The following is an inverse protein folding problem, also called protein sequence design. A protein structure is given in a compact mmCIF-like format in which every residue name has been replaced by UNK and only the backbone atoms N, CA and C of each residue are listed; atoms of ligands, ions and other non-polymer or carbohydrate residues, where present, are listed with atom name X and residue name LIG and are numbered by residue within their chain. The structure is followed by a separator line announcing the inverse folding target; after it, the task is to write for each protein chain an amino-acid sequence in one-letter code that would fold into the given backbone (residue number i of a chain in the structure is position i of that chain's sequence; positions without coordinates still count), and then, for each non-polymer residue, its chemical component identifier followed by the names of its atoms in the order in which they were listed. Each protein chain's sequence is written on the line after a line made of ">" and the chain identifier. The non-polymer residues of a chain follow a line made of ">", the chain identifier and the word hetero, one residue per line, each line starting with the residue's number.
data_IF_585280948006
#
_entry.id   IF_585280948006
#
_cell.length_a   1.000
_cell.length_b   1.000
_cell.length_c   1.000
_cell.angle_alpha   90.00
_cell.angle_beta   90.00
_cell.angle_gamma   90.00
#
_symmetry.space_group_name_H-M   'P 1'
#
loop_
_entity.id
_entity.type
_entity.pdbx_description
1 polymer ?
#
# COMPACT_ATOMS: atom_id res chain seq x y z
N UNK A 1 1.20 -1.62 5.28
CA UNK A 1 -0.25 -2.90 5.29
C UNK A 1 -1.05 -2.41 5.77
N UNK A 2 -2.48 -2.31 4.78
CA UNK A 2 -3.75 -2.34 5.85
C UNK A 2 -3.97 -3.56 6.20
N UNK A 3 -4.21 -3.75 7.10
CA UNK A 3 -4.93 -4.85 8.31
C UNK A 3 -6.02 -4.89 7.80
N UNK A 4 -6.15 -6.50 7.61
CA UNK A 4 -7.66 -7.20 7.16
C UNK A 4 -8.59 -6.83 7.91
N UNK A 5 -9.85 -6.15 7.90
CA UNK A 5 -11.02 -5.91 8.52
C UNK A 5 -11.86 -7.19 9.17
N UNK A 6 -11.97 -7.16 10.57
CA UNK A 6 -12.94 -7.96 10.91
C UNK A 6 -11.92 -9.37 11.76
N UNK A 7 -12.57 -10.39 12.34
CA UNK A 7 -11.94 -11.63 12.71
C UNK A 7 -11.51 -12.44 11.46
N UNK A 8 -10.12 -13.00 11.62
CA UNK A 8 -9.84 -14.11 10.57
C UNK A 8 -10.55 -15.24 10.82
N UNK A 9 -10.66 -16.07 10.06
CA UNK A 9 -11.23 -17.40 10.17
C UNK A 9 -10.75 -18.20 11.22
N UNK A 10 -9.41 -18.10 11.87
CA UNK A 10 -8.97 -18.35 13.45
C UNK A 10 -9.35 -18.03 13.92
N UNK A 11 -9.34 -16.87 14.09
CA UNK A 11 -9.82 -16.26 15.13
C UNK A 11 -10.95 -16.50 15.89
N UNK A 12 -12.17 -16.51 14.54
CA UNK A 12 -13.76 -17.31 14.54
C UNK A 12 -14.03 -18.58 15.53
N UNK A 13 -12.65 -19.46 14.68
CA UNK A 13 -12.87 -20.60 14.97
C UNK A 13 -12.61 -20.74 16.52
N UNK A 14 -11.64 -19.81 17.07
CA UNK A 14 -10.90 -20.13 18.80
C UNK A 14 -11.94 -19.42 19.45
N UNK A 15 -12.29 -18.32 18.66
CA UNK A 15 -13.87 -18.13 20.03
C UNK A 15 -15.04 -19.43 19.72
N UNK A 16 -15.46 -19.85 18.46
CA UNK A 16 -16.35 -20.87 18.68
C UNK A 16 -16.08 -21.63 19.67
N UNK A 17 -14.41 -22.63 19.52
CA UNK A 17 -14.59 -23.57 20.34
C UNK A 17 -14.94 -23.37 21.35
N UNK A 18 -14.08 -21.98 22.23
CA UNK A 18 -13.96 -21.88 23.51
C UNK A 18 -15.56 -21.83 24.03
N UNK A 19 -16.29 -20.52 23.25
CA UNK A 19 -17.79 -20.50 23.86
C UNK A 19 -18.74 -22.16 23.61
N UNK A 20 -18.47 -22.94 22.62
CA UNK A 20 -19.10 -24.08 22.45
C UNK A 20 -18.29 -25.17 23.92
N UNK A 21 -17.27 -25.16 24.16
CA UNK A 21 -16.46 -25.70 25.55
C UNK A 21 -17.59 -25.48 26.91
N UNK A 22 -17.80 -23.95 26.96
CA UNK A 22 -17.90 -23.39 27.92
C UNK A 22 -19.46 -23.84 27.99
N UNK A 23 -20.66 -23.84 26.85
CA UNK A 23 -21.64 -24.08 26.89
C UNK A 23 -21.85 -25.50 27.55
N UNK A 24 -21.25 -26.48 27.10
CA UNK A 24 -20.68 -27.86 27.10
C UNK A 24 -20.79 -28.55 28.37
N UNK A 25 -20.03 -27.52 29.06
CA UNK A 25 -19.69 -27.54 30.52
C UNK A 25 -21.05 -26.91 31.19
N UNK A 26 -21.58 -25.88 31.06
CA UNK A 26 -22.76 -25.60 31.37
C UNK A 26 -23.85 -26.47 31.18
N UNK A 27 -24.46 -27.40 30.36
CA UNK A 27 -25.05 -27.89 29.92
C UNK A 27 -25.15 -29.35 30.69
N UNK A 28 -23.91 -29.53 30.96
CA UNK A 28 -23.56 -30.85 31.78
C UNK A 28 -24.58 -30.38 33.40
N UNK A 29 -24.14 -29.63 33.80
CA UNK A 29 -24.35 -29.25 35.01
C UNK A 29 -25.76 -28.63 35.00
N UNK A 30 -26.61 -28.61 34.07
CA UNK A 30 -28.23 -28.10 34.35
C UNK A 30 -29.32 -29.22 34.30
N UNK A 31 -30.59 -29.25 34.80
CA UNK A 31 -31.44 -29.48 34.55
C UNK A 31 -32.30 -29.59 33.12
N UNK A 32 -32.22 -31.29 32.69
CA UNK A 32 -32.08 -30.64 31.09
C UNK A 32 -33.80 -30.59 30.66
N UNK A 33 -34.69 -30.99 31.50
CA UNK A 33 -35.81 -30.56 31.27
C UNK A 33 -36.44 -28.82 31.61
N UNK A 34 -35.34 -27.93 32.00
CA UNK A 34 -36.12 -26.86 31.78
C UNK A 34 -35.43 -26.13 30.14
N UNK A 35 -36.40 -24.79 30.06
CA UNK A 35 -36.59 -24.26 29.18
C UNK A 35 -35.39 -23.75 28.89
N UNK A 36 -34.55 -23.49 30.20
CA UNK A 36 -32.95 -22.34 30.26
C UNK A 36 -32.14 -23.46 29.99
N UNK A 37 -32.27 -24.90 29.85
CA UNK A 37 -31.28 -25.86 29.27
C UNK A 37 -31.71 -25.99 27.82
N UNK A 38 -32.80 -25.96 27.37
CA UNK A 38 -33.33 -26.01 26.31
C UNK A 38 -32.88 -24.70 25.31
N UNK A 39 -32.38 -23.59 25.93
CA UNK A 39 -32.12 -22.39 25.16
C UNK A 39 -30.21 -22.60 24.90
N UNK A 40 -29.63 -23.31 25.94
CA UNK A 40 -28.19 -23.29 26.30
C UNK A 40 -28.01 -24.53 24.93
N UNK A 41 -28.90 -25.45 25.51
CA UNK A 41 -28.24 -26.50 23.92
C UNK A 41 -28.85 -26.12 22.66
N UNK A 42 -29.65 -25.45 22.11
CA UNK A 42 -29.61 -24.94 20.90
C UNK A 42 -28.74 -23.93 20.86
N UNK A 43 -27.92 -23.13 21.78
CA UNK A 43 -26.65 -22.42 21.46
C UNK A 43 -25.48 -22.96 21.43
N UNK A 44 -25.51 -23.77 22.09
CA UNK A 44 -24.15 -24.85 21.93
C UNK A 44 -23.68 -25.62 20.27
N UNK A 45 -25.21 -26.45 20.06
CA UNK A 45 -25.05 -26.72 18.37
C UNK A 45 -25.15 -25.88 18.21
N UNK A 46 -25.80 -24.56 17.45
CA UNK A 46 -25.13 -23.21 16.75
C UNK A 46 -23.82 -23.09 17.10
N UNK A 47 -23.14 -23.47 17.84
CA UNK A 47 -21.79 -22.74 17.91
C UNK A 47 -20.79 -23.77 17.71
N UNK A 48 -20.84 -25.38 18.17
CA UNK A 48 -20.41 -26.26 17.13
C UNK A 48 -20.44 -26.25 16.01
N UNK A 49 -21.41 -26.30 14.99
CA UNK A 49 -21.89 -26.31 13.91
C UNK A 49 -20.87 -25.14 13.17
N UNK A 50 -20.80 -23.80 13.93
CA UNK A 50 -19.60 -22.53 13.48
C UNK A 50 -18.63 -23.02 13.45
N UNK A 51 -18.00 -23.95 14.66
CA UNK A 51 -16.65 -24.34 14.58
C UNK A 51 -16.58 -25.01 14.03
N UNK A 52 -17.68 -26.12 13.43
CA UNK A 52 -17.00 -27.15 12.33
C UNK A 52 -17.06 -26.76 11.01
N UNK A 53 -17.98 -25.69 10.33
CA UNK A 53 -17.71 -25.30 9.38
C UNK A 53 -16.71 -24.42 8.77
N UNK A 54 -16.00 -23.55 10.15
CA UNK A 54 -14.96 -22.74 10.43
C UNK A 54 -13.60 -23.58 10.48
N UNK A 55 -13.67 -24.73 10.99
CA UNK A 55 -12.53 -25.97 11.44
C UNK A 55 -11.51 -25.73 9.56
N UNK A 56 -12.34 -25.93 8.18
CA UNK A 56 -11.82 -26.10 7.35
C UNK A 56 -11.69 -24.98 6.71
N UNK A 57 -12.01 -23.62 7.35
CA UNK A 57 -11.78 -22.53 6.29
C UNK A 57 -10.26 -21.81 7.40
N UNK A 58 -10.08 -22.29 9.22
CA UNK A 58 -9.02 -21.42 9.55
C UNK A 58 -8.14 -20.94 9.84
N UNK A 59 -7.24 -21.69 8.50
CA UNK A 59 -5.79 -21.83 8.22
C UNK A 59 -5.85 -20.97 6.74
N UNK A 60 -7.12 -19.87 6.50
CA UNK A 60 -6.88 -19.26 5.35
C UNK A 60 -6.25 -17.75 5.82
N UNK A 61 -5.24 -17.43 4.73
CA UNK A 61 -4.60 -16.32 5.06
C UNK A 61 -5.86 -14.98 5.41
N UNK A 62 -5.57 -13.99 6.14
CA UNK A 62 -7.20 -13.11 5.97
C UNK A 62 -5.90 -12.07 5.86
N UNK A 63 -6.50 -11.85 4.19
CA UNK A 63 -5.91 -10.72 3.92
C UNK A 63 -7.12 -9.57 3.44
N UNK A 64 -6.22 -8.47 3.22
CA UNK A 64 -7.72 -6.81 2.67
C UNK A 64 -7.59 -7.29 1.67
N UNK A 65 -9.07 -6.99 1.44
CA UNK A 65 -9.54 -6.68 0.09
C UNK A 65 -8.57 -6.11 -1.03
N UNK A 66 -8.56 -5.02 -0.79
CA UNK A 66 -7.44 -4.62 -1.46
C UNK A 66 -6.11 -5.45 -1.92
N UNK A 67 -5.73 -6.22 -0.88
CA UNK A 67 -4.37 -7.09 -1.34
C UNK A 67 -4.94 -8.19 -1.93
N UNK A 68 -5.91 -9.21 -1.66
CA UNK A 68 -6.85 -9.35 -2.87
C UNK A 68 -6.47 -9.36 -4.27
N UNK A 69 -7.74 -7.96 -4.55
CA UNK A 69 -7.88 -7.48 -5.79
C UNK A 69 -6.45 -7.34 -6.61
N UNK A 70 -5.17 -6.86 -5.32
CA UNK A 70 -4.04 -6.53 -6.54
C UNK A 70 -3.22 -8.11 -6.51
N UNK A 71 -3.39 -9.33 -5.50
CA UNK A 71 -2.81 -10.82 -6.16
C UNK A 71 -3.83 -11.04 -8.04
N UNK A 72 -5.55 -10.84 -7.82
CA UNK A 72 -5.58 -11.08 -8.90
C UNK A 72 -5.31 -10.19 -10.08
N UNK A 73 -4.44 -8.84 -9.96
CA UNK A 73 -4.04 -8.52 -11.05
C UNK A 73 -2.69 -9.40 -11.21
N UNK A 74 -1.78 -9.72 -10.27
CA UNK A 74 -0.25 -10.10 -10.23
C UNK A 74 -0.89 -11.57 -10.78
N UNK A 75 -1.67 -12.42 -10.77
CA UNK A 75 -2.34 -13.61 -11.43
C UNK A 75 -2.56 -13.10 -13.09
N UNK A 76 -3.06 -12.42 -13.08
CA UNK A 76 -3.60 -12.10 -14.54
C UNK A 76 -2.95 -11.96 -15.34
N UNK A 77 -1.71 -11.05 -15.09
CA UNK A 77 -0.69 -10.36 -15.78
C UNK A 77 1.04 -12.02 -16.15
N UNK A 78 0.64 -12.85 -15.08
CA UNK A 78 1.34 -13.80 -14.77
C UNK A 78 0.90 -14.75 -16.14
N UNK A 79 -0.60 -14.96 -15.71
CA UNK A 79 -1.20 -16.56 -16.26
C UNK A 79 -1.71 -15.90 -17.72
N UNK A 80 -2.32 -14.71 -18.12
CA UNK A 80 -2.88 -14.08 -18.81
C UNK A 80 -2.11 -13.04 -20.10
N UNK A 81 -0.85 -13.21 -19.80
CA UNK A 81 -0.08 -11.82 -20.35
C UNK A 81 -0.85 -10.51 -20.45
N UNK A 82 -1.55 -10.17 -19.56
CA UNK A 82 -2.62 -9.25 -19.58
C UNK A 82 -1.66 -8.12 -18.29
N UNK A 83 -1.91 -7.15 -18.83
CA UNK A 83 -1.56 -5.54 -17.53
C UNK A 83 -2.47 -5.10 -18.19
N UNK A 84 -3.01 -3.87 -16.98
CA UNK A 84 -3.57 -2.91 -16.74
C UNK A 84 -2.73 -1.39 -16.54
N UNK A 85 -2.93 -0.49 -17.79
CA UNK A 85 -2.13 0.74 -17.18
C UNK A 85 -2.89 1.30 -16.06
N UNK A 86 -1.61 1.16 -14.91
CA UNK A 86 -2.37 2.19 -13.96
C UNK A 86 -1.94 3.98 -14.67
N UNK A 87 -2.29 4.89 -15.15
CA UNK A 87 -1.89 5.83 -15.65
C UNK A 87 -2.38 6.88 -14.51
N UNK A 88 -1.37 7.66 -14.21
CA UNK A 88 -1.87 8.45 -13.82
C UNK A 88 -0.92 9.82 -13.61
N UNK A 89 -1.39 11.20 -13.47
CA UNK A 89 -0.30 12.17 -13.86
C UNK A 89 0.58 12.78 -13.00
N UNK A 90 0.51 11.99 -11.53
CA UNK A 90 1.32 12.29 -10.68
C UNK A 90 2.49 11.08 -10.93
N UNK A 91 2.09 9.54 -11.14
CA UNK A 91 3.65 9.02 -11.18
C UNK A 91 3.97 9.50 -12.95
N UNK A 92 3.28 9.88 -13.64
CA UNK A 92 4.51 10.44 -15.08
C UNK A 92 5.08 11.63 -14.73
N UNK A 93 4.72 12.23 -14.07
CA UNK A 93 5.66 13.59 -13.68
C UNK A 93 7.11 12.96 -13.18
N UNK A 94 6.54 11.73 -11.61
CA UNK A 94 7.81 11.62 -10.96
C UNK A 94 8.30 10.74 -11.58
N UNK A 95 7.75 9.85 -12.66
CA UNK A 95 8.85 9.00 -14.15
C UNK A 95 9.89 10.25 -14.60
N UNK A 96 9.22 10.99 -14.97
CA UNK A 96 9.65 12.06 -16.34
C UNK A 96 10.92 12.49 -15.76
N UNK A 97 10.57 13.29 -14.39
CA UNK A 97 11.61 14.77 -13.48
C UNK A 97 12.26 13.13 -12.49
N UNK A 98 12.40 12.33 -12.49
CA UNK A 98 13.03 11.28 -11.40
C UNK A 98 14.66 12.30 -11.33
N UNK A 99 15.38 11.81 -12.66
CA UNK A 99 16.43 12.83 -12.85
C UNK A 99 17.01 14.11 -12.58
N UNK A 100 16.27 14.84 -13.03
CA UNK A 100 15.98 15.86 -12.21
C UNK A 100 15.91 16.11 -10.83
N UNK A 101 15.15 15.27 -9.71
CA UNK A 101 14.84 15.13 -8.70
C UNK A 101 16.30 15.00 -8.14
N UNK A 102 17.04 13.83 -8.30
CA UNK A 102 18.80 13.29 -8.33
C UNK A 102 19.66 14.40 -8.74
N UNK A 103 19.10 15.51 -9.47
CA UNK A 103 20.01 16.78 -9.45
C UNK A 103 20.17 17.45 -8.58
N UNK A 104 19.01 18.13 -8.60
CA UNK A 104 18.48 18.95 -7.02
C UNK A 104 19.02 18.31 -6.13
N UNK A 105 18.29 16.76 -5.53
CA UNK A 105 19.05 16.42 -4.44
C UNK A 105 21.06 16.32 -4.34
N UNK A 106 21.94 16.24 -5.47
CA UNK A 106 23.24 16.62 -5.72
C UNK A 106 23.46 18.26 -5.45
N UNK A 107 22.74 19.24 -5.92
CA UNK A 107 23.50 20.47 -5.52
C UNK A 107 23.22 20.84 -4.32
N UNK A 108 21.93 20.63 -3.87
CA UNK A 108 21.59 21.09 -2.59
C UNK A 108 22.89 20.56 -1.37
N UNK A 109 22.62 19.08 -1.18
CA UNK A 109 23.85 18.54 -0.84
C UNK A 109 25.51 18.27 -1.12
N UNK A 110 25.38 19.13 -2.41
CA UNK A 110 26.73 19.01 -3.08
C UNK A 110 27.52 17.55 -3.28
N UNK A 111 27.02 16.58 -2.98
CA UNK A 111 27.49 14.79 -3.42
C UNK A 111 26.67 14.51 -4.55
N UNK A 112 28.13 14.52 -5.22
CA UNK A 112 27.14 14.12 -7.05
C UNK A 112 26.67 12.49 -6.99
N UNK A 113 25.03 12.50 -7.00
CA UNK A 113 24.87 11.31 -7.29
C UNK A 113 24.40 10.85 -8.66
N UNK A 114 23.93 9.51 -9.11
CA UNK A 114 24.01 8.99 -10.03
C UNK A 114 22.62 8.41 -9.82
N UNK A 115 21.54 7.84 -10.80
CA UNK A 115 20.88 7.39 -10.92
C UNK A 115 21.01 5.51 -10.83
N UNK A 116 20.49 5.02 -10.05
CA UNK A 116 20.41 3.40 -10.00
C UNK A 116 19.59 2.73 -11.65
N UNK A 117 20.40 2.32 -11.89
CA UNK A 117 19.33 1.59 -13.37
C UNK A 117 19.31 -0.42 -12.65
N UNK A 118 20.12 -0.22 -11.66
CA UNK A 118 20.21 -1.78 -11.34
C UNK A 118 18.91 -2.21 -10.49
N UNK A 119 18.11 -3.83 -10.72
CA UNK A 119 16.86 -3.89 -10.31
C UNK A 119 17.66 -5.47 -9.46
N UNK A 120 17.23 -5.47 -8.45
CA UNK A 120 17.60 -6.51 -6.98
C UNK A 120 16.36 -7.25 -6.82
N UNK A 121 16.78 -8.47 -6.56
CA UNK A 121 15.32 -9.34 -6.44
C UNK A 121 16.24 -10.47 -5.04
N UNK A 122 15.47 -10.85 -4.04
CA UNK A 122 15.59 -11.95 -3.29
C UNK A 122 14.22 -12.74 -3.19
N UNK A 123 14.41 -14.09 -2.35
CA UNK A 123 13.12 -14.96 -2.11
C UNK A 123 11.80 -14.28 -2.21
N UNK A 124 11.39 -12.81 -1.85
CA UNK A 124 10.38 -12.71 -1.08
C UNK A 124 9.87 -11.36 -2.10
N UNK A 125 10.75 -9.94 -2.44
CA UNK A 125 10.60 -8.87 -2.84
C UNK A 125 11.66 -8.95 -3.79
N UNK A 126 11.59 -7.78 -5.11
CA UNK A 126 11.99 -7.26 -5.90
C UNK A 126 12.09 -5.51 -5.88
N UNK A 127 12.95 -5.07 -6.41
CA UNK A 127 12.92 -3.46 -6.43
C UNK A 127 13.98 -2.61 -7.12
N UNK A 128 13.47 -1.35 -7.80
CA UNK A 128 15.05 -0.73 -7.97
C UNK A 128 14.73 0.68 -7.45
N UNK A 129 15.44 1.21 -6.81
CA UNK A 129 15.51 2.61 -5.97
C UNK A 129 16.22 3.37 -6.93
N UNK A 130 16.09 4.87 -6.63
CA UNK A 130 16.42 5.67 -7.44
C UNK A 130 18.09 5.64 -7.39
N UNK A 131 18.78 6.25 -6.27
CA UNK A 131 20.20 6.18 -5.98
C UNK A 131 20.26 5.40 -4.89
N UNK A 132 21.65 5.10 -5.11
CA UNK A 132 22.37 4.70 -3.98
C UNK A 132 23.94 4.94 -3.35
N UNK A 133 24.20 4.88 -2.20
CA UNK A 133 25.53 5.63 -1.69
C UNK A 133 26.31 4.80 -1.06
N UNK A 134 27.45 4.58 -0.53
CA UNK A 134 28.11 3.54 0.40
C UNK A 134 27.36 3.14 1.66
N UNK A 135 26.27 4.26 2.32
CA UNK A 135 25.88 4.11 3.72
C UNK A 135 24.33 3.93 3.51
N UNK A 136 23.67 4.15 2.57
CA UNK A 136 22.62 4.25 2.90
C UNK A 136 21.56 4.11 1.34
N UNK A 137 20.38 3.87 1.16
CA UNK A 137 19.19 3.76 -0.17
C UNK A 137 18.84 5.05 0.38
N UNK A 138 18.30 5.97 -1.09
CA UNK A 138 17.98 7.05 -1.07
C UNK A 138 16.72 6.68 -2.18
N UNK A 139 15.70 7.47 -1.55
CA UNK A 139 14.24 7.40 -2.06
C UNK A 139 13.89 8.87 -2.44
N UNK A 140 13.69 9.07 -4.16
CA UNK A 140 12.96 10.52 -4.35
C UNK A 140 11.36 10.86 -4.35
N UNK A 141 10.87 11.38 -3.98
CA UNK A 141 9.24 11.91 -4.33
C UNK A 141 8.95 12.90 -4.73
N UNK A 142 8.42 13.17 -5.84
CA UNK A 142 8.19 14.27 -6.65
C UNK A 142 6.82 14.86 -6.52
N UNK A 143 6.71 16.24 -5.69
CA UNK A 143 5.37 16.20 -5.46
C UNK A 143 4.76 16.83 -6.86
N UNK A 144 3.49 17.13 -6.75
CA UNK A 144 2.78 17.43 -8.04
C UNK A 144 2.88 18.85 -8.06
N UNK A 145 2.15 19.42 -6.82
CA UNK A 145 2.46 21.06 -6.61
C UNK A 145 2.92 21.60 -5.16
N UNK A 146 3.47 22.48 -5.57
CA UNK A 146 4.12 23.37 -4.03
C UNK A 146 3.17 23.18 -2.69
N UNK A 147 1.74 23.31 -2.98
CA UNK A 147 1.16 23.04 -1.46
C UNK A 147 0.94 21.68 -0.98
N UNK A 148 1.13 20.44 -1.76
CA UNK A 148 0.99 19.11 -1.56
C UNK A 148 2.61 19.13 -1.02
N UNK A 149 3.93 19.68 -1.49
CA UNK A 149 5.22 19.65 -1.30
C UNK A 149 5.20 20.43 0.30
N UNK A 150 4.71 21.39 0.53
CA UNK A 150 4.85 22.10 1.53
C UNK A 150 4.05 21.35 2.65
N UNK A 151 3.19 20.65 2.82
CA UNK A 151 2.61 19.80 3.63
C UNK A 151 3.06 18.40 3.95
N UNK A 152 4.28 18.36 3.22
CA UNK A 152 4.78 17.32 4.00
C UNK A 152 5.89 17.64 5.19
N UNK A 153 6.32 18.53 5.32
CA UNK A 153 7.00 19.04 6.65
C UNK A 153 5.60 19.31 7.79
N UNK A 154 4.27 19.16 7.61
CA UNK A 154 3.44 18.81 8.69
C UNK A 154 2.51 17.87 9.36
N UNK A 155 3.57 16.72 8.23
CA UNK A 155 2.78 15.45 8.55
C UNK A 155 3.78 14.25 8.70
N UNK A 156 3.49 13.31 9.03
CA UNK A 156 4.66 12.06 8.91
C UNK A 156 5.25 11.58 7.68
N UNK A 157 5.92 11.00 7.40
CA UNK A 157 6.10 10.19 6.72
C UNK A 157 4.75 8.73 6.78
N UNK A 158 4.14 8.74 5.46
CA UNK A 158 3.48 7.95 4.71
C UNK A 158 3.88 6.47 5.30
N UNK A 159 3.40 5.34 5.88
CA UNK A 159 3.90 4.06 6.47
C UNK A 159 4.32 3.21 5.41
N UNK A 160 3.58 3.64 3.87
CA UNK A 160 4.36 2.90 2.79
C UNK A 160 5.27 3.12 2.40
N UNK A 161 5.98 4.13 2.31
CA UNK A 161 7.21 4.47 2.05
C UNK A 161 8.27 4.10 3.28
N UNK A 162 8.18 3.63 4.33
CA UNK A 162 8.82 2.82 5.28
C UNK A 162 8.89 1.04 4.89
N UNK A 163 7.66 0.32 4.59
CA UNK A 163 7.98 -0.35 3.86
C UNK A 163 8.90 -0.71 2.70
N UNK A 164 8.36 0.56 2.11
CA UNK A 164 9.39 0.40 0.45
C UNK A 164 10.87 0.80 0.73
N UNK A 165 11.46 1.98 1.74
CA UNK A 165 12.63 1.50 2.16
C UNK A 165 13.45 0.48 2.56
N UNK A 166 13.02 -0.18 3.68
CA UNK A 166 12.76 -1.34 4.42
C UNK A 166 13.48 -2.28 3.32
N UNK A 167 12.39 -2.42 2.37
CA UNK A 167 12.75 -3.07 0.81
C UNK A 167 14.23 -3.61 0.65
N UNK A 168 14.07 -1.73 -0.28
CA UNK A 168 15.54 -1.09 -0.34
C UNK A 168 17.18 -1.39 0.29
N UNK A 169 16.71 -1.44 1.56
CA UNK A 169 17.54 -1.46 2.92
C UNK A 169 17.94 -3.09 2.46
N UNK A 170 16.95 -3.84 2.85
CA UNK A 170 17.61 -4.78 2.83
C UNK A 170 17.44 -5.98 1.13
N UNK A 171 17.01 -5.50 -0.31
CA UNK A 171 17.92 -6.26 -1.08
C UNK A 171 19.55 -5.20 -1.18
N UNK A 172 19.75 -4.12 -0.68
CA UNK A 172 21.21 -3.38 -0.99
C UNK A 172 22.23 -3.46 -0.08
N UNK A 173 21.70 -4.52 1.43
CA UNK A 173 22.23 -4.66 2.49
C UNK A 173 22.64 -3.10 3.20
N UNK A 174 21.71 -2.25 3.07
CA UNK A 174 22.39 -1.16 3.87
C UNK A 174 21.10 -1.10 5.16
N UNK A 175 21.46 -0.06 6.14
CA UNK A 175 20.88 0.24 7.56
C UNK A 175 20.03 1.33 7.43
N UNK A 176 20.56 2.24 6.75
CA UNK A 176 20.21 3.77 6.75
C UNK A 176 18.95 4.15 5.08
N UNK A 177 18.10 4.76 5.17
CA UNK A 177 17.55 5.65 4.48
C UNK A 177 17.20 6.43 4.37
N UNK A 178 17.30 7.14 3.01
CA UNK A 178 16.78 8.66 3.06
C UNK A 178 15.50 8.65 2.14
N UNK A 179 14.31 9.27 2.61
CA UNK A 179 13.19 9.81 1.92
C UNK A 179 13.61 11.21 1.45
N UNK A 180 13.22 11.72 0.41
CA UNK A 180 13.42 13.26 -0.32
C UNK A 180 12.60 13.72 -1.09
N UNK A 181 11.69 14.06 -0.14
CA UNK A 181 10.60 14.81 -1.23
C UNK A 181 11.28 16.25 -1.98
N UNK A 182 10.94 16.39 -3.57
CA UNK A 182 11.65 17.21 -4.55
C UNK A 182 10.14 18.04 -4.79
N UNK A 183 11.02 19.51 -5.03
CA UNK A 183 9.78 20.41 -5.88
C UNK A 183 10.53 20.76 -7.50
N UNK A 184 9.87 19.51 -8.15
CA UNK A 184 10.43 20.21 -9.79
C UNK A 184 9.47 20.03 -10.57
N UNK A 185 9.67 21.25 -11.41
CA UNK A 185 8.87 21.67 -12.29
C UNK A 185 8.45 20.63 -13.08
N UNK A 186 6.88 21.26 -13.02
CA UNK A 186 5.81 20.18 -14.17
C UNK A 186 6.17 20.15 -15.52
N UNK A 187 6.58 19.12 -16.06
CA UNK A 187 7.43 18.61 -17.56
C UNK A 187 5.60 19.84 -18.38
N UNK A 188 6.49 20.56 -19.37
CA UNK A 188 5.53 21.11 -19.95
C UNK A 188 3.68 20.28 -20.71
N UNK A 189 3.97 18.77 -20.90
CA UNK A 189 3.08 18.55 -21.66
C UNK A 189 2.15 18.04 -20.90
N UNK A 190 2.50 18.23 -19.03
CA UNK A 190 1.71 17.63 -18.71
C UNK A 190 1.03 19.18 -18.06
N UNK A 191 1.44 20.28 -18.09
CA UNK A 191 0.54 21.48 -17.84
C UNK A 191 -0.51 21.82 -18.94
N UNK A 192 0.15 21.50 -20.13
CA UNK A 192 -0.84 22.33 -21.16
C UNK A 192 -1.93 21.01 -20.90
N UNK A 193 -1.71 19.47 -20.52
CA UNK A 193 -3.40 19.05 -20.37
C UNK A 193 -4.08 19.67 -19.61
N UNK A 194 -3.52 19.73 -18.33
CA UNK A 194 -4.32 20.67 -17.14
C UNK A 194 -4.99 21.49 -17.65
N UNK A 195 -4.14 22.67 -18.46
CA UNK A 195 -4.73 23.46 -19.21
C UNK A 195 -5.97 23.23 -20.04
N UNK A 196 -5.95 22.10 -20.69
CA UNK A 196 -7.14 22.06 -21.63
C UNK A 196 -7.92 21.26 -21.00
N UNK A 197 -7.84 20.78 -20.17
CA UNK A 197 -8.87 20.20 -18.55
C UNK A 197 -9.71 21.50 -18.43
N UNK A 198 -8.62 22.21 -17.67
CA UNK A 198 -8.91 23.49 -17.34
C UNK A 198 -10.29 24.41 -18.24
N UNK A 199 -9.83 24.64 -19.28
CA UNK A 199 -10.61 24.80 -20.50
C UNK A 199 -12.59 23.96 -20.81
N UNK A 200 -12.22 22.76 -20.52
CA UNK A 200 -13.24 21.69 -20.45
C UNK A 200 -14.16 22.13 -19.96
N UNK A 201 -13.84 22.42 -18.70
CA UNK A 201 -14.73 23.23 -17.51
C UNK A 201 -15.02 24.25 -16.84
N UNK A 202 -14.02 25.24 -17.96
CA UNK A 202 -14.35 26.34 -17.26
C UNK A 202 -15.67 27.44 -18.11
N UNK A 203 -16.04 27.93 -16.90
CA UNK A 203 -17.32 29.38 -17.61
C UNK A 203 -17.22 30.47 -16.76
N UNK A 204 -16.67 31.06 -17.93
CA UNK A 204 -16.16 32.64 -17.60
C UNK A 204 -16.05 33.33 -19.40
N UNK A 205 -14.84 34.42 -19.35
CA UNK A 205 -14.68 34.93 -20.15
C UNK A 205 -13.12 34.82 -20.78
N UNK A 206 -12.61 34.82 -21.86
CA UNK A 206 -11.21 34.23 -22.01
C UNK A 206 -10.61 35.07 -21.77
N UNK A 207 -10.31 36.39 -20.93
CA UNK A 207 -9.46 37.08 -19.81
C UNK A 207 -9.53 36.01 -19.23
N UNK A 208 -10.37 35.76 -18.43
CA UNK A 208 -10.63 34.85 -17.11
C UNK A 208 -9.97 33.56 -17.06
N UNK A 209 -10.18 32.64 -18.08
CA UNK A 209 -9.28 31.81 -18.78
C UNK A 209 -7.68 31.52 -19.10
N UNK A 210 -7.35 33.02 -19.22
CA UNK A 210 -5.91 33.02 -19.69
C UNK A 210 -5.51 33.38 -18.21
N UNK A 211 -6.25 34.04 -17.16
CA UNK A 211 -5.64 34.64 -15.56
C UNK A 211 -5.18 33.56 -14.88
N UNK A 212 -6.31 32.17 -15.34
CA UNK A 212 -6.49 31.05 -14.68
C UNK A 212 -5.51 30.10 -15.41
N UNK A 213 -5.07 30.11 -16.41
CA UNK A 213 -3.94 29.21 -17.12
C UNK A 213 -2.55 29.79 -16.13
N UNK A 214 -2.42 30.90 -16.19
CA UNK A 214 -1.26 31.70 -15.69
C UNK A 214 -1.16 31.43 -13.97
N UNK A 215 -2.11 31.31 -13.42
CA UNK A 215 -1.87 30.61 -11.90
C UNK A 215 -1.72 29.46 -11.75
N UNK A 216 -2.09 28.63 -12.82
CA UNK A 216 -1.93 26.98 -12.97
C UNK A 216 -0.34 26.86 -13.19
N UNK A 217 -0.16 27.44 -13.71
CA UNK A 217 1.37 27.48 -14.46
C UNK A 217 2.27 28.44 -13.40
N UNK A 218 1.60 28.82 -12.24
CA UNK A 218 3.11 29.31 -11.21
C UNK A 218 2.31 28.30 -10.90
N UNK A 219 1.57 27.56 -10.16
CA UNK A 219 1.79 26.20 -9.37
C UNK A 219 2.34 25.12 -9.63
N UNK A 220 2.79 25.29 -10.87
CA UNK A 220 3.86 24.01 -11.34
C UNK A 220 4.82 24.37 -11.91
N UNK A 221 5.40 25.69 -12.15
CA UNK A 221 6.85 26.06 -12.47
C UNK A 221 7.39 26.80 -10.75
N UNK A 222 8.51 26.40 -10.34
CA UNK A 222 9.01 26.56 -8.94
C UNK A 222 10.33 27.49 -9.27
N UNK A 223 11.05 28.22 -10.20
CA UNK A 223 12.07 28.96 -10.67
C UNK A 223 12.22 29.94 -9.91
N UNK A 224 11.22 30.48 -9.84
CA UNK A 224 11.51 31.83 -8.33
C UNK A 224 11.51 31.28 -6.54
N UNK A 225 11.76 29.71 -6.36
CA UNK A 225 11.54 29.66 -5.35
C UNK A 225 13.48 29.00 -4.89
N UNK A 226 14.17 29.62 -3.87
CA UNK A 226 15.10 28.73 -3.89
C UNK A 226 16.09 27.50 -3.68
N UNK A 227 16.85 27.00 -4.14
CA UNK A 227 17.29 25.72 -4.52
C UNK A 227 16.82 24.51 -3.35
N UNK A 228 17.47 25.26 -2.19
CA UNK A 228 17.43 24.81 -0.93
C UNK A 228 16.13 24.72 -0.24
N UNK A 229 15.14 25.27 -0.59
CA UNK A 229 13.77 25.49 -0.02
C UNK A 229 13.03 24.43 -0.98
N UNK A 230 13.87 23.94 -1.79
CA UNK A 230 12.84 22.79 -2.88
C UNK A 230 13.47 21.64 -2.65
N UNK A 231 14.08 21.23 -1.55
CA UNK A 231 14.07 19.51 -1.11
C UNK A 231 14.04 19.53 0.06
N UNK A 232 13.06 18.25 0.91
CA UNK A 232 13.05 18.10 1.91
C UNK A 232 13.55 16.26 2.32
N UNK A 233 14.08 16.22 3.22
CA UNK A 233 15.21 15.02 3.32
C UNK A 233 14.91 14.60 4.91
N UNK A 234 13.97 12.95 5.01
CA UNK A 234 13.96 13.00 5.83
C UNK A 234 14.63 11.00 6.07
N UNK A 235 15.06 10.86 7.09
CA UNK A 235 15.46 9.68 7.25
C UNK A 235 14.65 8.83 7.89
N UNK A 236 15.28 7.76 7.47
CA UNK A 236 14.42 6.48 7.74
C UNK A 236 15.67 5.38 8.25
N UNK A 237 15.41 4.92 9.23
CA UNK A 237 15.89 3.49 10.13
C UNK A 237 15.43 2.00 9.62
N UNK A 238 16.58 1.27 9.41
CA UNK A 238 16.21 0.00 9.44
C UNK A 238 15.37 -1.03 10.19
N UNK A 239 14.37 -1.45 10.14
CA UNK A 239 13.44 -2.16 10.86
C UNK A 239 13.20 -3.58 10.58
N UNK A 240 14.22 -4.55 11.64
CA UNK A 240 14.15 -6.08 11.17
C UNK A 240 12.50 -6.53 10.98
N UNK A 241 11.66 -5.95 12.69
CA UNK A 241 10.09 -6.27 12.50
C UNK A 241 9.68 -6.18 11.47
N UNK A 242 9.74 -4.86 10.23
CA UNK A 242 9.07 -4.68 9.01
C UNK A 242 9.47 -5.49 8.45
N UNK A 243 10.74 -6.03 7.84
CA UNK A 243 10.94 -6.99 7.11
C UNK A 243 10.49 -8.55 7.18
N UNK A 244 10.56 -9.09 8.71
CA UNK A 244 9.75 -10.12 9.52
C UNK A 244 8.62 -10.01 8.83
N UNK A 245 7.78 -9.07 8.77
CA UNK A 245 6.05 -8.77 8.27
C UNK A 245 5.62 -8.41 7.07
N UNK A 246 7.20 -8.30 6.23
CA UNK A 246 7.18 -8.82 4.62
C UNK A 246 6.93 -10.05 4.45
N UNK A 247 8.32 -10.81 4.84
CA UNK A 247 7.96 -12.00 4.92
C UNK A 247 6.86 -12.91 5.02
N UNK A 248 6.25 -12.58 6.08
CA UNK A 248 5.21 -13.28 6.87
C UNK A 248 3.86 -12.97 5.38
N UNK A 249 3.82 -11.71 5.11
CA UNK A 249 2.82 -11.63 4.66
C UNK A 249 2.65 -11.80 2.78
N UNK A 250 4.08 -12.07 2.42
CA UNK A 250 4.49 -12.34 1.25
C UNK A 250 4.00 -14.27 0.91
N UNK A 251 4.25 -14.62 2.05
CA UNK A 251 3.59 -16.05 2.24
C UNK A 251 2.54 -16.35 2.07
N UNK A 252 1.58 -15.44 3.15
CA UNK A 252 0.35 -15.69 2.62
C UNK A 252 -0.48 -15.15 1.31
N UNK A 253 0.05 -13.86 1.22
CA UNK A 253 -0.20 -13.53 -0.63
C UNK A 253 0.48 -15.33 -2.01
N UNK A 254 1.51 -15.52 -1.23
CA UNK A 254 1.58 -17.10 -2.40
C UNK A 254 0.83 -18.11 -2.20
N UNK A 255 0.39 -18.55 -0.61
CA UNK A 255 -0.57 -19.44 -0.45
C UNK A 255 -2.08 -19.05 -1.56
N UNK A 256 -2.55 -17.86 -1.12
CA UNK A 256 -3.99 -17.41 -1.80
C UNK A 256 -3.74 -17.40 -3.64
N UNK A 257 -2.73 -16.98 -3.97
CA UNK A 257 -2.35 -16.91 -5.20
C UNK A 257 -2.19 -18.82 -6.06
N UNK A 258 -1.59 -19.42 -5.02
CA UNK A 258 -1.22 -20.78 -5.27
C UNK A 258 -2.57 -21.68 -5.16
N UNK A 259 -3.78 -21.26 -4.60
CA UNK A 259 -5.34 -21.28 -4.30
C UNK A 259 -6.36 -20.65 -4.93
N UNK A 260 -5.75 -19.79 -5.90
CA UNK A 260 -6.75 -18.47 -6.06
C UNK A 260 -8.14 -19.26 -6.61
N UNK A 261 -8.02 -20.85 -7.27
CA UNK A 261 -9.44 -21.12 -7.90
C UNK A 261 -9.89 -21.94 -7.32
N UNK A 262 -9.63 -22.20 -5.88
CA UNK A 262 -10.41 -23.06 -4.69
C UNK A 262 -10.75 -22.00 -3.94
N UNK A 263 -10.26 -20.96 -3.43
CA UNK A 263 -10.34 -19.85 -2.88
C UNK A 263 -12.23 -19.62 -2.86
N UNK A 264 -11.88 -19.31 -4.24
CA UNK A 264 -13.39 -18.23 -4.88
C UNK A 264 -14.85 -19.71 -4.52
N UNK A 265 -14.72 -21.10 -4.68
CA UNK A 265 -15.36 -21.87 -4.26
C UNK A 265 -15.25 -21.27 -2.60
N UNK A 266 -14.76 -21.46 -1.85
CA UNK A 266 -15.00 -21.80 -0.44
C UNK A 266 -15.56 -20.71 -0.05
N UNK A 267 -15.73 -19.39 -0.82
CA UNK A 267 -16.18 -18.71 -0.61
C UNK A 267 -17.45 -18.38 -0.98
N UNK A 268 -17.78 -19.21 -1.65
CA UNK A 268 -19.76 -19.15 -2.89
C UNK A 268 -20.53 -20.11 -1.82
N UNK A 269 -20.13 -20.81 -0.84
CA UNK A 269 -20.77 -21.50 -0.33
C UNK A 269 -21.52 -20.62 0.57
N UNK A 270 -20.96 -19.54 1.02
CA UNK A 270 -21.67 -18.89 2.20
C UNK A 270 -22.45 -17.75 1.78
N UNK A 271 -23.14 -17.70 0.93
CA UNK A 271 -24.10 -16.83 -0.02
C UNK A 271 -25.27 -17.54 -0.20
N UNK A 272 -25.65 -19.54 0.11
CA UNK A 272 -26.43 -19.59 -0.39
C UNK A 272 -27.14 -20.33 1.01
N UNK A 273 -26.32 -19.89 2.41
CA UNK A 273 -27.13 -20.72 3.69
C UNK A 273 -27.37 -19.54 4.72
#
# INVERSE_FOLDING_TARGET
>A
MGDAKGKSYREMYDEAHTISTELIAQYSGMNKDTKAAQKVLERMERMIEKRKSLELKKDIPHLSDTCKTHLCDVYTRVKYERTEDIKSKYLEKGLTVEEDAITLYSMVTREFHKKNTEEKSNDFIQGTLDFIDEIKVVDTKVNWSVFQFTRTAARPIKPLYHWQLDGYMWLWGRKKAKLAYALINTPEHLIRREEKNLLYDFVGSEEDYKEACKELRRNHIYDDIPIEERLRVFDVEYSEERIEKIKKRVQECRWFLNNISNVNKIEQDEDED
#
